data_IF_999780737966
#
_entry.id   IF_999780737966
#
_cell.length_a   1.000
_cell.length_b   1.000
_cell.length_c   1.000
_cell.angle_alpha   90.00
_cell.angle_beta   90.00
_cell.angle_gamma   90.00
#
_symmetry.space_group_name_H-M   'P 1'
#
loop_
_entity.id
_entity.type
_entity.pdbx_description
1 polymer ?
#
# COMPACT_ATOMS: atom_id res chain seq x y z
N UNK A 1 12.57 22.06 19.63
CA UNK A 1 13.15 21.23 18.77
C UNK A 1 13.31 19.57 18.90
N UNK A 2 12.80 19.22 18.32
CA UNK A 2 12.91 17.30 18.54
C UNK A 2 14.31 16.56 18.26
N UNK A 3 14.84 16.24 19.70
CA UNK A 3 16.08 15.59 19.52
C UNK A 3 15.92 14.50 18.52
N UNK A 4 16.72 13.82 17.81
CA UNK A 4 16.75 12.87 17.04
C UNK A 4 16.33 11.45 17.57
N UNK A 5 17.08 11.32 18.93
CA UNK A 5 16.16 9.59 19.67
C UNK A 5 14.47 9.92 19.05
N UNK A 6 13.84 10.85 19.67
CA UNK A 6 12.49 11.30 20.03
C UNK A 6 11.90 11.61 18.52
N UNK A 7 12.34 11.74 17.58
CA UNK A 7 11.79 11.39 16.09
C UNK A 7 11.95 10.10 15.91
N UNK A 8 13.14 9.68 16.09
CA UNK A 8 13.36 7.82 15.68
C UNK A 8 11.90 7.27 16.19
N UNK A 9 11.90 7.76 17.72
CA UNK A 9 10.88 6.57 18.17
C UNK A 9 8.88 7.35 17.73
N UNK A 10 9.12 8.56 17.11
CA UNK A 10 7.92 9.16 16.77
C UNK A 10 7.51 8.25 15.55
N UNK A 11 8.77 7.90 14.50
CA UNK A 11 8.36 7.62 13.36
C UNK A 11 8.37 6.05 13.62
N UNK A 12 8.90 5.45 14.72
CA UNK A 12 8.35 3.76 14.93
C UNK A 12 7.21 3.74 15.16
N UNK A 13 6.79 4.60 16.19
CA UNK A 13 5.47 4.74 16.02
C UNK A 13 4.30 4.62 15.19
N UNK A 14 4.30 5.77 14.33
CA UNK A 14 3.60 6.33 13.20
C UNK A 14 3.97 4.84 12.37
N UNK A 15 4.63 4.24 12.02
CA UNK A 15 5.03 2.87 11.47
C UNK A 15 3.89 1.86 12.04
N UNK A 16 4.43 1.39 13.00
CA UNK A 16 3.21 0.27 13.76
C UNK A 16 2.22 0.67 13.71
N UNK A 17 1.67 1.90 13.80
CA UNK A 17 0.35 2.31 13.97
C UNK A 17 -0.63 2.41 12.42
N UNK A 18 0.97 3.27 11.79
CA UNK A 18 -0.07 3.17 9.75
C UNK A 18 -0.44 1.08 9.55
N UNK A 19 0.74 0.21 10.18
CA UNK A 19 0.77 -1.32 10.25
C UNK A 19 -0.19 -1.91 10.63
N UNK A 20 -0.67 -1.67 11.90
CA UNK A 20 -1.76 -2.31 11.83
C UNK A 20 -2.28 -2.12 12.02
N UNK A 21 -3.35 -0.48 11.99
CA UNK A 21 -4.42 -0.34 11.01
C UNK A 21 -5.17 -0.71 10.21
N UNK A 22 -3.66 -0.85 9.02
CA UNK A 22 -3.97 -1.17 7.28
C UNK A 22 -4.32 -2.94 7.57
N UNK A 23 -3.40 -3.40 8.44
CA UNK A 23 -3.60 -4.77 8.75
C UNK A 23 -5.15 -5.37 9.22
N UNK A 24 -5.47 -4.35 10.14
CA UNK A 24 -6.72 -4.73 11.41
C UNK A 24 -7.89 -4.31 10.24
N UNK A 25 -7.93 -3.24 9.55
CA UNK A 25 -9.44 -3.15 8.47
C UNK A 25 -8.87 -3.44 7.04
N UNK A 26 -7.43 -4.39 7.09
CA UNK A 26 -7.92 -5.42 5.26
C UNK A 26 -8.44 -6.53 5.70
N UNK A 27 -8.77 -6.77 6.72
CA UNK A 27 -9.27 -8.03 7.20
C UNK A 27 -10.82 -7.76 7.75
N UNK A 28 -11.25 -6.93 8.19
CA UNK A 28 -12.60 -6.44 8.44
C UNK A 28 -13.73 -7.12 7.46
N UNK A 29 -13.51 -6.84 6.47
CA UNK A 29 -14.45 -6.94 5.14
C UNK A 29 -13.51 -6.25 3.44
N UNK A 30 -14.31 -6.83 2.57
CA UNK A 30 -13.91 -6.27 1.04
C UNK A 30 -14.87 -5.63 0.61
N UNK A 31 -14.83 -4.70 0.22
CA UNK A 31 -15.57 -3.57 -0.92
C UNK A 31 -15.27 -4.35 -1.99
N UNK A 32 -16.69 -4.90 -2.67
CA UNK A 32 -16.54 -6.10 -3.69
C UNK A 32 -15.84 -5.00 -4.76
N UNK A 33 -16.66 -3.66 -5.57
CA UNK A 33 -15.38 -3.33 -6.16
C UNK A 33 -14.57 -2.77 -6.09
N UNK A 34 -14.26 -1.61 -5.20
CA UNK A 34 -13.07 -0.80 -4.76
C UNK A 34 -12.00 -1.71 -4.64
N UNK A 35 -11.83 -2.82 -4.13
CA UNK A 35 -10.59 -3.44 -3.41
C UNK A 35 -10.48 -4.88 -4.32
N UNK A 36 -11.81 -5.62 -4.86
CA UNK A 36 -11.03 -6.34 -6.11
C UNK A 36 -10.73 -6.30 -7.68
N UNK A 37 -11.03 -4.33 -7.85
CA UNK A 37 -10.43 -4.08 -9.11
C UNK A 37 -9.08 -4.15 -9.47
N UNK A 38 -8.35 -3.25 -8.25
CA UNK A 38 -7.19 -3.54 -7.86
C UNK A 38 -6.44 -4.55 -7.93
N UNK A 39 -7.05 -5.86 -7.13
CA UNK A 39 -6.58 -6.75 -6.95
C UNK A 39 -6.94 -7.89 -8.00
N UNK A 40 -7.68 -7.66 -8.65
CA UNK A 40 -8.12 -8.29 -10.26
C UNK A 40 -6.91 -8.01 -11.45
N UNK A 41 -6.66 -6.67 -11.67
CA UNK A 41 -5.83 -5.79 -12.23
C UNK A 41 -4.49 -6.21 -12.04
N UNK A 42 -4.27 -6.39 -11.13
CA UNK A 42 -2.86 -6.78 -10.57
C UNK A 42 -2.72 -8.32 -10.89
N UNK A 43 -3.25 -8.68 -10.70
CA UNK A 43 -3.11 -10.40 -11.10
C UNK A 43 -3.13 -10.50 -12.83
N UNK A 44 -4.02 -9.81 -13.41
CA UNK A 44 -4.29 -10.05 -14.64
C UNK A 44 -2.49 -9.54 -15.21
N UNK A 45 -1.75 -8.39 -14.54
CA UNK A 45 -0.95 -8.06 -14.82
C UNK A 45 0.15 -9.40 -14.64
N UNK A 46 -0.10 -9.92 -13.42
CA UNK A 46 0.93 -11.06 -12.91
C UNK A 46 0.94 -12.12 -13.88
N UNK A 47 -0.48 -12.51 -14.71
CA UNK A 47 -0.87 -13.26 -15.60
C UNK A 47 0.15 -12.92 -16.98
N UNK A 48 0.89 -11.62 -17.41
CA UNK A 48 1.09 -11.24 -18.43
C UNK A 48 0.40 -10.65 -19.77
N UNK A 49 -0.44 -10.57 -19.18
CA UNK A 49 -1.61 -9.25 -19.58
C UNK A 49 -0.93 -7.98 -19.32
N UNK A 50 -1.63 -7.44 -20.96
CA UNK A 50 -1.19 -5.45 -21.02
C UNK A 50 -2.43 -4.89 -20.33
N UNK A 51 -1.96 -3.64 -19.56
CA UNK A 51 -2.90 -3.27 -19.47
C UNK A 51 -3.57 -2.31 -20.91
N UNK A 52 -4.54 -1.72 -20.57
CA UNK A 52 -5.51 -1.53 -21.60
C UNK A 52 -5.35 -2.12 -23.35
N UNK A 53 -4.47 -2.96 -22.98
CA UNK A 53 -4.99 -4.02 -24.24
C UNK A 53 -5.50 -4.79 -24.27
N UNK A 54 -5.76 -5.69 -23.37
CA UNK A 54 -6.02 -7.22 -22.52
C UNK A 54 -7.10 -6.93 -22.09
N UNK A 55 -6.41 -5.66 -21.02
CA UNK A 55 -7.87 -5.98 -19.80
C UNK A 55 -8.00 -4.03 -19.35
N UNK A 56 -9.11 -3.98 -18.66
CA UNK A 56 -9.21 -2.63 -18.34
C UNK A 56 -8.93 -2.17 -17.01
N UNK A 57 -8.39 -1.24 -16.83
CA UNK A 57 -7.68 -0.79 -15.51
C UNK A 57 -8.16 0.39 -15.20
N UNK A 58 -9.02 0.67 -13.47
CA UNK A 58 -9.31 2.26 -13.30
C UNK A 58 -8.78 2.90 -12.59
N UNK A 59 -7.46 2.38 -11.75
CA UNK A 59 -6.59 2.74 -11.00
C UNK A 59 -5.39 3.05 -11.88
N UNK A 60 -5.13 2.58 -13.13
CA UNK A 60 -3.93 2.67 -13.93
C UNK A 60 -2.67 1.79 -13.39
N UNK A 61 -1.85 1.40 -14.85
CA UNK A 61 -0.81 0.36 -14.75
C UNK A 61 0.27 0.33 -13.43
N UNK A 62 0.29 1.32 -12.98
CA UNK A 62 1.51 1.81 -11.86
C UNK A 62 1.06 0.32 -10.91
N UNK A 63 -0.37 1.09 -10.08
CA UNK A 63 -0.76 0.11 -9.38
C UNK A 63 -0.80 -1.39 -9.86
N UNK A 64 -1.03 -1.69 -11.00
CA UNK A 64 -1.03 -3.10 -10.94
C UNK A 64 0.12 -3.93 -11.47
N UNK A 65 1.27 -3.30 -11.89
CA UNK A 65 2.66 -3.08 -11.97
C UNK A 65 3.19 -3.69 -10.41
N UNK A 66 3.03 -2.81 -9.44
CA UNK A 66 3.32 -3.39 -7.84
C UNK A 66 2.66 -4.05 -7.25
N UNK A 67 1.79 -4.21 -7.89
CA UNK A 67 0.65 -5.34 -6.98
C UNK A 67 1.01 -6.91 -7.75
N UNK A 68 1.45 -6.94 -8.66
CA UNK A 68 1.68 -8.39 -9.56
C UNK A 68 3.37 -8.42 -8.70
N UNK A 69 4.44 -7.55 -8.51
CA UNK A 69 5.20 -8.13 -8.09
C UNK A 69 5.24 -8.10 -6.60
N UNK A 70 4.04 -7.82 -5.61
CA UNK A 70 3.60 -8.47 -4.51
C UNK A 70 3.42 -9.59 -4.94
N UNK A 71 2.09 -10.28 -5.79
CA UNK A 71 1.81 -11.43 -5.78
C UNK A 71 3.14 -12.50 -6.17
N UNK A 72 4.13 -11.79 -7.10
CA UNK A 72 5.43 -12.63 -7.69
C UNK A 72 6.01 -12.98 -6.02
N UNK A 73 6.34 -12.24 -5.44
CA UNK A 73 7.46 -12.37 -4.10
C UNK A 73 6.31 -13.41 -3.10
N UNK A 74 5.31 -12.58 -2.50
CA UNK A 74 4.59 -13.04 -1.86
C UNK A 74 3.20 -14.26 -1.89
N UNK A 75 3.43 -14.66 -3.05
CA UNK A 75 1.94 -15.40 -3.57
C UNK A 75 1.03 -14.21 -3.63
N UNK A 76 -0.07 -14.82 -5.11
CA UNK A 76 -1.86 -14.26 -5.01
C UNK A 76 -2.23 -14.97 -3.75
N UNK A 77 -2.66 -13.74 -3.01
CA UNK A 77 -3.54 -13.76 -1.70
C UNK A 77 -4.03 -12.20 -1.50
N UNK A 78 -4.77 -12.49 -1.17
CA UNK A 78 -5.82 -11.32 0.40
C UNK A 78 -4.53 -10.64 1.39
N UNK A 79 -3.24 -11.56 1.61
CA UNK A 79 -2.35 -10.98 2.72
C UNK A 79 -1.46 -9.87 1.69
N UNK A 80 -0.92 -10.91 0.90
CA UNK A 80 -0.23 -10.17 -0.23
C UNK A 80 -0.86 -8.61 -0.65
N UNK A 81 -1.95 -8.03 -0.73
CA UNK A 81 -2.93 -7.28 -1.23
C UNK A 81 -3.06 -6.14 0.03
N UNK A 82 -2.81 -6.55 1.07
CA UNK A 82 -3.21 -6.23 2.17
C UNK A 82 -1.48 -5.26 3.06
N UNK A 83 -0.57 -6.34 2.51
CA UNK A 83 0.65 -5.61 2.65
C UNK A 83 1.12 -4.92 1.44
N UNK A 84 0.85 -4.73 0.34
CA UNK A 84 0.76 -3.56 -0.47
C UNK A 84 0.99 -2.40 0.56
N UNK A 85 -0.65 -2.57 0.72
CA UNK A 85 -1.85 -1.34 0.85
C UNK A 85 -0.65 -0.66 1.93
N UNK A 86 -0.55 -1.67 3.35
CA UNK A 86 0.06 -1.38 4.42
C UNK A 86 1.42 -0.65 4.22
N UNK A 87 2.50 -1.14 3.07
CA UNK A 87 3.68 -0.65 2.68
C UNK A 87 3.37 1.08 2.05
N UNK A 88 3.12 0.91 1.06
CA UNK A 88 2.52 2.27 0.92
C UNK A 88 1.99 3.34 1.78
N UNK A 89 0.95 3.22 2.04
CA UNK A 89 0.50 3.92 3.88
C UNK A 89 1.52 4.42 4.79
N UNK A 90 1.93 3.27 5.06
CA UNK A 90 3.55 4.09 5.84
C UNK A 90 5.12 4.55 5.20
N UNK A 91 4.75 4.65 3.71
CA UNK A 91 5.65 5.86 3.31
C UNK A 91 4.90 6.64 3.15
N UNK A 92 3.97 7.06 2.38
CA UNK A 92 3.07 8.41 2.67
C UNK A 92 3.18 8.81 4.44
N UNK A 93 2.75 7.91 5.45
CA UNK A 93 2.88 8.30 6.58
C UNK A 93 4.17 9.39 6.97
N UNK A 94 5.51 8.20 6.45
CA UNK A 94 7.02 9.06 7.27
C UNK A 94 6.66 10.01 5.92
N UNK A 95 5.94 10.08 4.90
CA UNK A 95 6.52 11.16 3.68
C UNK A 95 6.00 12.86 4.96
N UNK A 96 4.70 12.54 4.74
CA UNK A 96 3.88 13.77 5.99
C UNK A 96 4.39 13.99 6.93
N UNK A 97 4.65 12.96 7.60
CA UNK A 97 5.76 13.24 8.97
C UNK A 97 6.59 14.46 8.59
N UNK A 98 7.73 14.43 7.42
CA UNK A 98 8.56 14.82 7.54
C UNK A 98 8.30 16.11 7.19
N UNK A 99 7.38 16.23 6.13
CA UNK A 99 6.68 17.65 5.33
C UNK A 99 6.03 18.61 6.52
N UNK A 100 5.44 17.84 7.03
CA UNK A 100 5.12 18.72 8.35
C UNK A 100 6.00 19.27 9.26
N UNK A 101 6.63 18.55 10.05
CA UNK A 101 7.96 19.19 10.61
C UNK A 101 8.59 19.85 9.71
N UNK A 102 9.02 19.88 8.86
CA UNK A 102 9.72 20.74 8.15
C UNK A 102 9.14 22.37 7.69
N UNK A 103 7.49 22.08 7.72
CA UNK A 103 6.82 23.46 7.71
C UNK A 103 6.57 23.68 8.93
N UNK A 104 6.89 23.63 10.28
CA UNK A 104 6.70 23.53 11.55
C UNK A 104 5.25 23.32 12.18
N UNK A 105 4.73 22.58 11.65
CA UNK A 105 3.36 22.11 11.49
C UNK A 105 3.28 21.30 12.96
#
# INVERSE_FOLDING_TARGET
MITKKKEIIYISLLLLFSVFINQYYGYLGVHPIDSFFPFNSGYDFFKGYYPFKDYWTITGPFLDIIQAIFFKIFGVSWFSYVLHASIFNSIFTIFFFFVLRQHKL
#
